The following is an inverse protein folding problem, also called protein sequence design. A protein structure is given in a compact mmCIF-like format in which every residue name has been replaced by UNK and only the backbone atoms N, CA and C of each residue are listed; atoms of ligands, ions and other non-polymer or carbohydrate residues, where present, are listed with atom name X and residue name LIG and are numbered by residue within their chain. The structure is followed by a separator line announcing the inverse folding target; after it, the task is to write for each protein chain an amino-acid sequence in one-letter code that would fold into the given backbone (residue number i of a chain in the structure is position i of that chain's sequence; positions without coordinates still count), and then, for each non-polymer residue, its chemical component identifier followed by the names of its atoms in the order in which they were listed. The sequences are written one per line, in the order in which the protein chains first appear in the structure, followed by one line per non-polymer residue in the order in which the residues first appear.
data_IF_640702705842
#
_entry.id   IF_640702705842
#
_cell.length_a   1.000
_cell.length_b   1.000
_cell.length_c   1.000
_cell.angle_alpha   90.00
_cell.angle_beta   90.00
_cell.angle_gamma   90.00
#
_symmetry.space_group_name_H-M   'P 1'
#
loop_
_entity.id
_entity.type
_entity.pdbx_description
1 polymer ?
#
# COMPACT_ATOMS: atom_id res chain seq x y z
N UNK A 1 -0.85 4.00 -3.87
CA UNK A 1 -0.29 4.31 -2.67
C UNK A 1 -0.42 4.79 -1.44
N UNK A 2 -1.39 6.15 -2.00
CA UNK A 2 -1.95 6.67 -0.64
C UNK A 2 -2.74 6.25 0.02
N UNK A 3 -3.35 5.50 -0.21
CA UNK A 3 -4.57 4.64 0.93
C UNK A 3 -3.70 3.73 2.23
N UNK A 4 -2.77 3.06 1.81
CA UNK A 4 -1.69 2.96 2.88
C UNK A 4 -1.13 3.67 3.80
N UNK A 5 -0.85 4.82 3.41
CA UNK A 5 -0.70 6.04 4.30
C UNK A 5 -1.48 6.63 4.89
N UNK A 6 -2.57 6.65 4.38
CA UNK A 6 -4.13 7.15 5.31
C UNK A 6 -4.47 6.25 6.37
N UNK A 7 -4.09 5.16 5.89
CA UNK A 7 -4.57 3.89 6.85
C UNK A 7 -3.73 3.93 8.07
N UNK A 8 -2.02 4.50 7.68
CA UNK A 8 -1.07 4.55 8.98
C UNK A 8 -0.30 5.78 9.11
N UNK A 9 -1.33 6.57 9.64
CA UNK A 9 -0.94 7.77 10.14
C UNK A 9 0.30 8.25 10.78
N UNK A 10 1.50 8.99 9.82
CA UNK A 10 2.96 8.45 10.84
C UNK A 10 4.09 7.71 10.38
N UNK A 11 3.40 6.56 9.60
CA UNK A 11 4.36 5.73 8.49
C UNK A 11 4.90 6.01 7.72
N UNK A 12 4.37 7.65 7.12
CA UNK A 12 5.80 8.36 6.00
C UNK A 12 6.82 8.84 6.72
N UNK A 13 6.51 9.36 7.88
CA UNK A 13 7.40 10.26 8.75
C UNK A 13 8.44 8.93 9.64
N UNK A 14 8.41 7.81 9.68
CA UNK A 14 8.71 6.86 10.30
C UNK A 14 10.21 6.53 8.97
N UNK A 15 11.72 6.34 9.34
CA UNK A 15 12.46 6.30 8.74
C UNK A 15 13.10 5.08 8.65
N UNK A 16 13.17 4.63 7.29
CA UNK A 16 13.50 3.67 6.55
C UNK A 16 14.98 3.00 6.78
N UNK A 17 15.70 1.85 6.93
CA UNK A 17 14.70 0.88 7.04
C UNK A 17 13.59 0.50 8.57
N UNK A 18 11.90 -0.24 8.23
CA UNK A 18 11.49 0.12 9.02
C UNK A 18 11.88 -1.09 10.25
N UNK A 19 11.59 -0.07 11.49
CA UNK A 19 11.72 -1.05 12.84
C UNK A 19 11.14 -2.90 13.03
N UNK A 20 11.52 -3.16 13.31
CA UNK A 20 11.21 -5.05 13.83
C UNK A 20 9.73 -4.44 14.79
N UNK A 21 8.83 -5.22 14.48
CA UNK A 21 7.70 -5.16 15.35
C UNK A 21 6.95 -4.22 14.74
N UNK A 22 7.04 -3.31 13.88
CA UNK A 22 6.04 -2.38 13.32
C UNK A 22 4.81 -3.02 12.24
N UNK A 23 3.49 -3.00 12.86
CA UNK A 23 2.66 -2.60 12.35
C UNK A 23 1.79 -2.34 11.75
N UNK A 24 1.92 -2.39 10.51
CA UNK A 24 1.40 -2.56 8.76
C UNK A 24 0.31 -2.07 8.74
N UNK A 25 -0.96 -1.79 8.92
CA UNK A 25 -2.76 -1.80 8.39
C UNK A 25 -3.16 -1.37 7.08
N UNK A 26 -3.01 -2.69 6.11
CA UNK A 26 -3.25 -2.61 4.85
C UNK A 26 -4.71 -2.34 4.47
N UNK A 27 -5.10 -1.23 4.33
CA UNK A 27 -6.63 -0.62 3.36
C UNK A 27 -7.12 -2.33 2.94
N UNK A 28 -8.36 -1.96 2.96
CA UNK A 28 -9.63 -2.73 1.68
C UNK A 28 -8.94 -2.07 0.38
N UNK A 29 -9.26 -3.47 -0.67
CA UNK A 29 -8.57 -2.92 -1.76
C UNK A 29 -10.10 -3.10 -3.14
N UNK A 30 -10.59 -2.52 -3.71
CA UNK A 30 -11.81 -2.69 -4.82
C UNK A 30 -11.32 -4.06 -5.26
N UNK A 31 -12.00 -5.40 -5.32
CA UNK A 31 -11.82 -6.21 -6.05
C UNK A 31 -11.20 -6.30 -7.44
N UNK A 32 -9.92 -6.99 -8.10
CA UNK A 32 -9.44 -6.90 -8.95
C UNK A 32 -10.19 -6.70 -10.40
N UNK A 33 -10.14 -6.63 -11.18
CA UNK A 33 -10.86 -6.05 -12.71
C UNK A 33 -10.41 -7.31 -13.25
N UNK A 34 -11.03 -8.14 -13.93
CA UNK A 34 -10.70 -9.30 -14.93
C UNK A 34 -10.40 -8.55 -16.58
N UNK A 35 -10.42 -7.83 -16.36
CA UNK A 35 -9.50 -7.02 -17.55
C UNK A 35 -8.23 -7.15 -18.49
N UNK A 36 -8.12 -7.67 -19.41
CA UNK A 36 -7.19 -8.06 -20.24
C UNK A 36 -6.29 -7.10 -20.89
N UNK A 37 -5.60 -6.35 -20.51
CA UNK A 37 -4.76 -4.99 -20.79
C UNK A 37 -3.35 -5.62 -21.39
N UNK A 38 -3.41 -5.17 -22.84
CA UNK A 38 -2.05 -4.74 -23.35
C UNK A 38 -1.16 -4.50 -23.22
N UNK A 39 -0.01 -4.68 -22.68
CA UNK A 39 1.19 -3.43 -22.22
C UNK A 39 1.82 -2.94 -22.92
N UNK A 40 2.14 -3.40 -24.23
CA UNK A 40 3.10 -2.93 -25.03
C UNK A 40 3.08 -3.61 -26.52
N UNK A 41 2.08 -3.67 -27.08
CA UNK A 41 1.20 -3.50 -28.54
C UNK A 41 2.70 -3.05 -29.57
#
# INVERSE_FOLDING_TARGET
MEAVLDANQGLADEAQPFRVGLIITLPDLPASSDETVMLWG
#
